data_IF_084523042438
#
_entry.id   IF_084523042438
#
_cell.length_a   1.000
_cell.length_b   1.000
_cell.length_c   1.000
_cell.angle_alpha   90.00
_cell.angle_beta   90.00
_cell.angle_gamma   90.00
#
_symmetry.space_group_name_H-M   'P 1'
#
loop_
_entity.id
_entity.type
_entity.pdbx_description
1 polymer ?
#
# COMPACT_ATOMS: atom_id res chain seq x y z
N UNK A 1 9.69 -32.10 17.31
CA UNK A 1 9.69 -30.65 16.92
C UNK A 1 9.03 -29.26 17.86
N UNK A 2 10.14 -28.52 18.03
CA UNK A 2 9.98 -27.21 19.20
C UNK A 2 8.95 -26.78 18.10
N UNK A 3 7.76 -26.21 18.69
CA UNK A 3 6.94 -24.98 17.20
C UNK A 3 6.91 -23.75 17.93
N UNK A 4 8.31 -23.78 18.36
CA UNK A 4 9.05 -22.14 18.62
C UNK A 4 9.18 -21.17 17.64
N UNK A 5 8.51 -19.96 17.80
CA UNK A 5 8.26 -18.39 16.76
C UNK A 5 9.19 -17.50 17.34
N UNK A 6 9.59 -16.84 16.83
CA UNK A 6 10.15 -15.74 17.17
C UNK A 6 9.23 -14.27 17.03
N UNK A 7 9.18 -13.34 17.70
CA UNK A 7 8.02 -12.39 17.63
C UNK A 7 8.40 -11.43 18.09
N UNK A 8 8.17 -9.89 17.22
CA UNK A 8 9.02 -9.05 17.02
C UNK A 8 7.96 -8.27 17.50
N UNK A 9 7.93 -7.39 18.79
CA UNK A 9 6.96 -6.41 19.44
C UNK A 9 7.48 -4.88 19.02
N UNK A 10 6.26 -4.12 18.58
CA UNK A 10 6.48 -2.60 18.36
C UNK A 10 7.25 -2.16 20.02
N UNK A 11 8.08 -2.30 20.97
CA UNK A 11 8.67 -1.52 21.67
C UNK A 11 10.03 -1.30 22.03
N UNK A 12 10.21 -0.46 22.14
CA UNK A 12 11.88 0.04 22.58
C UNK A 12 12.73 -1.21 23.41
N UNK A 13 12.81 -2.58 22.42
CA UNK A 13 13.58 -3.59 22.78
C UNK A 13 14.28 -4.46 22.12
N UNK A 14 15.61 -4.48 21.78
CA UNK A 14 16.54 -4.87 20.97
C UNK A 14 16.20 -6.22 20.28
N UNK A 15 15.37 -7.18 21.33
CA UNK A 15 15.28 -8.82 21.42
C UNK A 15 13.99 -8.88 20.50
N UNK A 16 13.65 -10.45 20.40
CA UNK A 16 12.69 -10.82 20.12
C UNK A 16 12.31 -11.66 20.89
N UNK A 17 10.83 -12.18 21.15
CA UNK A 17 9.85 -12.62 22.23
C UNK A 17 9.68 -14.40 21.42
N UNK A 18 9.82 -15.25 22.44
CA UNK A 18 9.72 -16.52 22.00
C UNK A 18 8.42 -16.89 21.99
N UNK A 19 7.32 -17.28 21.06
CA UNK A 19 6.28 -17.86 21.70
C UNK A 19 5.80 -19.64 20.86
N UNK A 20 4.92 -20.13 21.77
CA UNK A 20 4.63 -21.70 21.04
C UNK A 20 3.39 -21.48 20.20
N UNK A 21 3.32 -21.96 18.90
CA UNK A 21 2.39 -22.19 17.95
C UNK A 21 1.63 -23.40 18.52
N UNK A 22 0.12 -23.02 19.31
CA UNK A 22 -0.68 -23.90 19.37
C UNK A 22 -0.98 -25.02 18.33
N UNK A 23 -1.27 -26.37 19.14
CA UNK A 23 -1.45 -27.27 18.81
C UNK A 23 -2.18 -27.71 17.68
N UNK A 24 -2.27 -27.99 16.18
CA UNK A 24 -3.19 -27.61 15.36
C UNK A 24 -2.84 -26.73 14.26
N UNK A 25 -2.18 -25.74 14.55
CA UNK A 25 -1.89 -24.63 14.07
C UNK A 25 -1.12 -24.69 13.27
N UNK A 26 -0.91 -24.78 11.94
CA UNK A 26 0.77 -24.46 11.20
C UNK A 26 1.52 -23.31 11.62
N UNK A 27 2.99 -23.39 11.76
CA UNK A 27 3.79 -22.77 11.82
C UNK A 27 3.78 -21.36 11.00
N UNK A 28 3.58 -20.29 11.36
CA UNK A 28 3.44 -19.24 10.82
C UNK A 28 4.53 -18.78 10.41
N UNK A 29 4.76 -18.42 8.42
CA UNK A 29 5.60 -17.53 7.89
C UNK A 29 6.54 -16.23 8.46
N UNK A 30 7.40 -16.13 8.74
CA UNK A 30 7.95 -14.70 8.61
C UNK A 30 7.54 -13.83 8.17
N UNK A 31 7.40 -12.09 8.56
CA UNK A 31 6.09 -11.24 8.20
C UNK A 31 5.07 -11.37 8.39
N UNK A 32 4.28 -12.62 8.70
CA UNK A 32 3.12 -13.09 9.19
C UNK A 32 2.63 -11.95 10.43
N UNK A 33 1.91 -11.05 10.83
CA UNK A 33 1.13 -10.77 11.94
C UNK A 33 0.21 -11.63 12.76
N UNK A 34 0.78 -11.33 14.06
CA UNK A 34 0.39 -12.46 15.47
C UNK A 34 -0.06 -11.77 16.75
N UNK A 35 -1.45 -12.46 17.31
CA UNK A 35 -1.81 -11.79 18.29
C UNK A 35 -0.95 -12.57 19.57
N UNK A 36 -0.18 -11.94 20.69
CA UNK A 36 0.14 -12.51 21.48
C UNK A 36 -0.33 -12.36 22.80
N UNK A 37 -0.18 -12.85 24.30
CA UNK A 37 0.04 -12.05 25.55
C UNK A 37 1.19 -11.78 25.93
N UNK A 38 0.68 -10.59 25.91
CA UNK A 38 2.60 -9.88 26.84
C UNK A 38 2.28 -8.80 28.06
N UNK A 39 2.62 -9.70 28.86
CA UNK A 39 2.48 -9.32 30.63
C UNK A 39 0.49 -9.54 30.91
N UNK A 40 0.35 -8.41 31.21
CA UNK A 40 -1.29 -8.47 31.57
C UNK A 40 -2.35 -8.12 30.05
N UNK A 41 -1.88 -7.55 29.05
CA UNK A 41 -2.28 -7.08 27.99
C UNK A 41 -1.98 -7.79 26.69
N UNK A 42 -2.90 -8.16 25.58
CA UNK A 42 -2.88 -8.36 24.12
C UNK A 42 -1.97 -7.48 23.67
N UNK A 43 -0.92 -8.03 22.57
CA UNK A 43 -0.61 -6.97 21.59
C UNK A 43 -0.58 -7.86 20.21
N UNK A 44 0.02 -6.78 19.01
CA UNK A 44 0.46 -7.69 17.89
C UNK A 44 2.03 -7.33 17.81
N UNK A 45 2.26 -8.76 17.14
CA UNK A 45 3.56 -9.12 16.69
C UNK A 45 4.42 -9.17 15.45
N UNK A 46 5.27 -9.05 14.92
CA UNK A 46 5.37 -9.83 13.85
C UNK A 46 6.50 -11.06 13.65
N UNK A 47 5.94 -12.09 13.21
CA UNK A 47 6.78 -13.23 13.06
C UNK A 47 8.21 -13.54 12.21
N UNK A 48 9.05 -13.43 12.80
CA UNK A 48 10.66 -13.28 12.45
C UNK A 48 11.50 -14.51 11.95
N UNK A 49 12.03 -14.97 11.28
CA UNK A 49 12.56 -15.90 10.16
C UNK A 49 13.26 -16.79 12.11
N UNK A 50 13.03 -17.64 11.69
CA UNK A 50 13.27 -18.64 12.83
C UNK A 50 15.08 -18.53 12.50
N UNK A 51 15.71 -18.26 12.82
CA UNK A 51 17.29 -18.23 12.92
C UNK A 51 17.60 -19.96 12.68
N UNK A 52 18.66 -20.11 12.31
CA UNK A 52 19.22 -21.32 11.83
C UNK A 52 19.47 -22.43 12.84
N UNK A 53 19.37 -21.78 14.23
CA UNK A 53 19.05 -22.89 15.26
C UNK A 53 17.89 -23.58 15.30
N UNK A 54 17.78 -24.89 14.54
CA UNK A 54 17.38 -25.52 14.54
C UNK A 54 17.07 -26.03 16.30
N UNK A 55 15.96 -25.60 16.87
CA UNK A 55 16.02 -26.18 18.21
C UNK A 55 15.81 -27.59 18.68
N UNK A 56 17.02 -28.38 18.19
CA UNK A 56 16.66 -29.43 18.34
C UNK A 56 15.86 -29.59 19.71
N UNK A 57 15.34 -30.90 19.33
CA UNK A 57 13.87 -31.20 20.64
C UNK A 57 14.28 -31.47 22.03
N UNK A 58 15.63 -31.08 22.26
CA UNK A 58 16.24 -31.17 23.27
C UNK A 58 16.61 -29.99 24.29
N UNK A 59 16.44 -28.95 23.33
CA UNK A 59 16.33 -27.58 23.92
C UNK A 59 15.71 -27.25 25.31
N UNK A 60 16.24 -27.80 26.94
CA UNK A 60 14.88 -27.34 27.82
C UNK A 60 15.47 -25.60 27.91
N UNK A 61 14.05 -25.15 27.47
CA UNK A 61 13.96 -23.64 27.76
C UNK A 61 14.34 -22.95 29.68
N UNK A 62 15.41 -22.65 29.72
CA UNK A 62 14.71 -22.24 31.24
C UNK A 62 14.33 -21.63 31.80
N UNK A 63 13.04 -20.74 31.07
CA UNK A 63 12.01 -20.17 30.78
C UNK A 63 10.48 -20.83 30.49
N UNK A 64 9.54 -20.14 31.35
CA UNK A 64 7.87 -20.29 30.81
C UNK A 64 7.66 -19.48 28.96
N UNK A 65 7.16 -20.71 27.85
CA UNK A 65 6.93 -20.07 26.78
C UNK A 65 5.52 -20.25 26.95
N UNK A 66 4.65 -18.95 26.66
CA UNK A 66 3.49 -18.91 26.14
C UNK A 66 2.81 -19.03 24.97
N UNK A 67 1.56 -19.66 24.61
CA UNK A 67 1.11 -19.51 23.43
C UNK A 67 0.90 -18.42 21.96
N UNK A 68 0.94 -18.28 20.98
CA UNK A 68 0.42 -17.17 20.21
C UNK A 68 -1.27 -17.35 20.50
N UNK A 69 -2.26 -16.65 20.46
CA UNK A 69 -3.58 -16.09 20.80
C UNK A 69 -3.92 -16.39 19.53
N UNK A 70 -3.18 -16.03 18.12
CA UNK A 70 -4.12 -15.98 16.86
C UNK A 70 -3.32 -15.65 15.95
N UNK A 71 -2.99 -16.45 14.58
CA UNK A 71 -2.54 -15.42 13.38
C UNK A 71 -3.36 -15.11 12.61
N UNK A 72 -2.93 -13.35 12.15
CA UNK A 72 -4.51 -12.36 11.91
C UNK A 72 -4.09 -12.77 10.23
N UNK A 73 -2.52 -12.58 9.75
CA UNK A 73 -2.97 -12.40 8.53
C UNK A 73 -2.85 -14.15 7.81
N UNK A 74 -2.85 -14.29 6.61
CA UNK A 74 -3.02 -15.43 5.88
C UNK A 74 -1.58 -15.59 5.42
N UNK A 75 -0.74 -14.68 4.57
CA UNK A 75 0.05 -14.18 4.06
C UNK A 75 0.98 -13.26 4.51
N UNK A 76 2.35 -13.24 4.47
CA UNK A 76 3.26 -12.04 4.95
C UNK A 76 2.71 -10.90 4.80
N UNK A 77 2.69 -9.64 5.65
CA UNK A 77 2.68 -8.39 4.77
C UNK A 77 3.94 -7.99 4.80
N UNK A 78 4.75 -8.11 5.08
CA UNK A 78 6.27 -8.08 5.00
C UNK A 78 6.94 -9.07 4.00
N UNK A 79 7.40 -8.74 3.04
CA UNK A 79 7.42 -10.27 2.19
C UNK A 79 9.54 -10.34 2.71
N UNK A 80 9.64 -11.17 2.32
CA UNK A 80 11.23 -11.42 2.53
C UNK A 80 12.13 -10.06 2.43
N UNK A 81 12.13 -9.43 0.94
CA UNK A 81 13.03 -8.22 0.67
C UNK A 81 12.85 -7.09 1.87
N UNK A 82 11.81 -7.25 1.94
CA UNK A 82 11.28 -5.76 3.19
C UNK A 82 12.04 -6.32 4.80
N UNK A 83 11.86 -7.48 4.89
CA UNK A 83 12.32 -8.15 6.05
C UNK A 83 13.78 -8.06 5.65
N UNK A 84 14.35 -8.63 5.05
CA UNK A 84 15.80 -8.07 4.80
C UNK A 84 16.45 -6.54 5.13
N UNK A 85 16.09 -5.80 4.57
CA UNK A 85 16.15 -4.67 4.46
C UNK A 85 15.98 -4.08 5.79
N UNK A 86 14.75 -4.34 6.64
CA UNK A 86 14.47 -4.17 7.93
C UNK A 86 15.25 -4.50 8.67
N UNK A 87 15.83 -5.74 8.62
CA UNK A 87 16.67 -6.35 9.50
C UNK A 87 17.98 -5.59 9.49
N UNK A 88 18.43 -5.43 8.27
CA UNK A 88 19.95 -4.66 7.70
C UNK A 88 19.91 -3.37 8.67
N UNK A 89 18.69 -2.90 8.38
CA UNK A 89 18.51 -1.22 9.08
C UNK A 89 18.76 -1.40 10.19
N UNK A 90 17.78 -2.61 11.12
CA UNK A 90 17.96 -2.64 12.76
C UNK A 90 19.04 -2.63 13.25
N UNK A 91 19.93 -3.48 12.47
CA UNK A 91 21.67 -3.94 12.77
C UNK A 91 22.36 -2.77 12.61
N UNK A 92 22.38 -1.92 11.54
CA UNK A 92 22.86 -0.78 11.32
C UNK A 92 22.43 0.47 11.91
N UNK A 93 21.60 0.26 11.89
CA UNK A 93 21.82 1.74 12.37
C UNK A 93 20.92 1.67 14.20
N UNK A 94 20.82 0.70 14.78
CA UNK A 94 21.02 0.38 15.70
C UNK A 94 19.43 0.46 16.65
N UNK A 95 18.41 0.17 15.82
CA UNK A 95 17.31 0.81 16.61
C UNK A 95 16.35 -0.98 16.72
N UNK A 96 15.65 -0.77 17.57
CA UNK A 96 15.07 -1.96 17.96
C UNK A 96 14.32 -2.80 17.01
N UNK A 97 14.09 -4.09 16.39
CA UNK A 97 14.06 -4.59 14.96
C UNK A 97 12.24 -4.60 14.77
N UNK A 98 12.06 -4.51 16.19
CA UNK A 98 10.28 -4.39 16.34
C UNK A 98 9.37 -3.29 15.72
N UNK A 99 10.20 -1.92 16.20
CA UNK A 99 10.02 -0.68 16.10
C UNK A 99 10.10 -0.36 14.22
N UNK A 100 11.37 -1.08 13.74
CA UNK A 100 11.66 -0.59 12.34
C UNK A 100 10.70 -1.59 11.44
N UNK A 101 10.16 -2.75 11.89
CA UNK A 101 9.51 -4.14 11.20
C UNK A 101 8.02 -2.96 10.92
N UNK A 102 7.65 -2.37 12.10
CA UNK A 102 6.41 -1.59 12.66
C UNK A 102 6.35 -0.18 11.73
N UNK A 103 7.24 0.26 11.79
CA UNK A 103 7.82 1.70 11.11
C UNK A 103 7.28 1.57 9.81
N UNK A 104 8.06 0.11 9.02
CA UNK A 104 7.80 -0.07 7.63
C UNK A 104 5.94 -0.23 6.93
N UNK A 105 4.75 -0.76 8.29
CA UNK A 105 3.70 -0.62 7.98
C UNK A 105 2.98 0.61 7.73
N UNK A 106 1.63 0.17 7.43
CA UNK A 106 0.84 1.48 7.55
C UNK A 106 0.39 1.35 9.27
N UNK A 107 -0.08 2.74 9.48
CA UNK A 107 -0.66 2.49 11.30
C UNK A 107 -1.74 1.71 11.58
N UNK A 108 -2.86 1.26 10.47
CA UNK A 108 -4.06 0.70 10.68
C UNK A 108 -3.82 -0.94 11.22
N UNK A 109 -2.66 -1.26 10.12
CA UNK A 109 -2.07 -2.61 10.14
C UNK A 109 -1.22 -2.98 11.56
N UNK A 110 -0.75 -2.28 12.00
CA UNK A 110 -0.13 -1.93 13.23
C UNK A 110 -0.89 -2.27 14.47
N UNK A 111 -2.10 -2.15 14.32
CA UNK A 111 -3.13 -2.45 15.45
C UNK A 111 -3.83 -4.14 15.47
N UNK A 112 -3.42 -4.82 14.14
CA UNK A 112 -3.81 -5.94 13.92
C UNK A 112 -5.12 -5.84 13.21
N UNK A 113 -5.93 -4.44 12.28
CA UNK A 113 -6.69 -4.44 11.87
C UNK A 113 -6.15 -5.06 10.11
N UNK A 114 -7.47 -5.18 9.26
CA UNK A 114 -7.16 -5.29 7.78
C UNK A 114 -7.58 -4.18 7.83
N UNK A 115 -6.94 -4.14 5.94
CA UNK A 115 -7.17 -3.05 4.94
C UNK A 115 -8.49 -3.08 4.22
N UNK A 116 -9.45 -1.96 4.40
CA UNK A 116 -10.67 -2.02 3.70
C UNK A 116 -10.53 -1.47 2.41
N UNK A 117 -10.26 -2.58 1.42
CA UNK A 117 -10.09 -2.16 0.10
C UNK A 117 -11.12 -0.96 -0.38
N UNK A 118 -12.03 -1.18 -0.02
CA UNK A 118 -13.34 -0.17 -0.64
C UNK A 118 -12.41 1.10 -0.29
N UNK A 119 -11.65 1.83 0.41
CA UNK A 119 -11.05 2.93 0.68
C UNK A 119 -10.40 3.59 0.00
N UNK A 120 -9.57 2.73 -0.77
CA UNK A 120 -8.64 2.69 -1.84
C UNK A 120 -9.42 2.70 -3.12
N UNK A 121 -10.39 2.17 -2.98
CA UNK A 121 -11.36 2.12 -4.62
C UNK A 121 -11.63 3.82 -5.10
N UNK A 122 -11.35 4.14 -6.64
CA UNK A 122 -11.98 5.32 -6.79
C UNK A 122 -13.47 4.88 -7.60
N UNK A 123 -14.10 6.15 -7.16
CA UNK A 123 -15.31 5.50 -7.90
C UNK A 123 -15.93 7.10 -8.39
N UNK A 124 -16.71 7.03 -9.36
CA UNK A 124 -17.28 7.49 -9.94
C UNK A 124 -18.90 7.59 -10.25
N UNK A 125 -19.26 8.84 -10.27
CA UNK A 125 -21.38 8.66 -10.34
C UNK A 125 -21.76 8.95 -11.82
N UNK A 126 -23.17 8.04 -11.41
CA UNK A 126 -23.38 8.99 -12.90
C UNK A 126 -24.93 8.36 -12.75
N UNK A 127 -25.80 9.35 -13.44
CA UNK A 127 -27.30 9.73 -12.89
C UNK A 127 -27.73 8.70 -13.72
N UNK A 128 -29.02 7.69 -13.43
CA UNK A 128 -29.96 6.47 -13.83
C UNK A 128 -30.37 7.58 -14.62
N UNK A 129 -30.55 7.33 -15.97
CA UNK A 129 -31.56 8.10 -16.79
C UNK A 129 -32.83 7.62 -17.53
N UNK A 130 -33.05 6.18 -16.98
CA UNK A 130 -34.50 5.42 -17.08
C UNK A 130 -35.54 5.90 -15.51
N UNK A 131 -35.34 7.07 -15.07
CA UNK A 131 -36.17 7.33 -13.40
C UNK A 131 -37.07 8.42 -13.72
N UNK A 132 -38.48 8.25 -13.46
CA UNK A 132 -39.36 9.22 -13.17
C UNK A 132 -39.14 10.30 -12.43
N UNK A 133 -39.32 11.11 -12.94
CA UNK A 133 -38.93 12.53 -12.52
C UNK A 133 -39.70 13.30 -11.43
N UNK A 134 -40.82 12.99 -11.46
CA UNK A 134 -41.78 13.32 -10.69
C UNK A 134 -41.36 13.24 -9.11
N UNK A 135 -40.31 12.15 -8.71
CA UNK A 135 -39.90 12.05 -7.33
C UNK A 135 -39.51 13.30 -7.11
N UNK A 136 -38.58 14.05 -8.13
CA UNK A 136 -37.69 14.88 -7.51
C UNK A 136 -38.73 16.78 -6.94
N UNK A 137 -39.77 16.49 -7.32
CA UNK A 137 -40.99 17.59 -7.45
C UNK A 137 -40.67 18.16 -6.09
N UNK A 138 -40.49 17.46 -4.70
CA UNK A 138 -40.82 18.33 -3.47
C UNK A 138 -38.80 18.06 -2.96
N UNK A 139 -37.96 17.88 -3.58
CA UNK A 139 -36.65 17.65 -3.46
C UNK A 139 -36.39 18.50 -4.05
N UNK A 140 -35.93 19.67 -3.78
CA UNK A 140 -35.05 20.83 -4.58
C UNK A 140 -33.77 20.25 -4.65
N UNK A 141 -32.27 20.01 -2.89
CA UNK A 141 -31.52 20.04 -2.96
C UNK A 141 -31.27 18.21 -3.68
N UNK A 142 -32.28 17.48 -3.72
CA UNK A 142 -31.91 16.09 -3.99
C UNK A 142 -31.74 16.46 -5.74
N UNK A 143 -33.12 16.93 -6.40
CA UNK A 143 -32.98 17.29 -8.21
C UNK A 143 -31.68 18.48 -8.18
N UNK A 144 -30.94 19.48 -7.39
CA UNK A 144 -30.05 19.95 -8.05
C UNK A 144 -28.61 19.00 -8.31
N UNK A 145 -28.61 17.99 -7.30
CA UNK A 145 -27.47 16.85 -7.25
C UNK A 145 -27.61 15.81 -8.55
N UNK A 146 -28.76 15.92 -8.48
CA UNK A 146 -29.10 14.73 -9.92
C UNK A 146 -28.95 15.62 -11.15
N UNK A 147 -29.39 16.43 -11.48
CA UNK A 147 -29.52 16.70 -12.30
C UNK A 147 -27.42 17.55 -12.75
N UNK A 148 -26.92 17.46 -12.18
CA UNK A 148 -25.37 17.99 -12.02
C UNK A 148 -25.15 16.27 -12.57
N UNK A 149 -24.84 15.64 -12.08
CA UNK A 149 -24.37 14.38 -12.20
C UNK A 149 -24.97 13.89 -13.75
N UNK A 150 -26.55 14.12 -14.36
CA UNK A 150 -26.89 14.00 -14.81
C UNK A 150 -26.26 14.88 -16.43
N UNK A 151 -26.10 16.16 -15.97
CA UNK A 151 -25.35 16.81 -17.26
C UNK A 151 -23.80 16.70 -16.93
N UNK A 152 -23.07 16.26 -16.28
CA UNK A 152 -21.63 16.09 -16.43
C UNK A 152 -21.56 14.42 -17.03
N UNK A 153 -22.89 13.79 -17.20
CA UNK A 153 -22.32 11.98 -17.76
C UNK A 153 -21.70 11.20 -16.43
N UNK A 154 -20.61 11.46 -16.09
CA UNK A 154 -20.12 11.30 -14.78
C UNK A 154 -19.28 12.24 -14.13
N UNK A 155 -19.14 11.80 -12.81
CA UNK A 155 -18.44 12.97 -11.88
C UNK A 155 -18.16 12.30 -10.84
N UNK A 156 -17.25 12.71 -9.96
CA UNK A 156 -16.38 12.54 -8.64
C UNK A 156 -17.08 12.73 -7.34
N UNK A 157 -17.08 12.17 -6.04
CA UNK A 157 -17.06 12.61 -4.89
C UNK A 157 -16.75 13.69 -4.94
N UNK A 158 -15.43 14.52 -4.84
CA UNK A 158 -14.67 15.97 -4.99
C UNK A 158 -15.51 17.10 -5.82
N UNK A 159 -16.07 16.72 -7.10
CA UNK A 159 -16.91 17.57 -7.23
C UNK A 159 -18.28 17.49 -7.02
N UNK A 160 -18.72 16.78 -6.63
CA UNK A 160 -20.12 16.76 -5.68
C UNK A 160 -20.04 17.24 -4.45
N UNK A 161 -19.14 17.38 -3.80
CA UNK A 161 -18.41 18.47 -2.50
C UNK A 161 -18.47 19.78 -2.68
N UNK A 162 -18.28 20.30 -4.09
CA UNK A 162 -18.63 21.06 -4.11
C UNK A 162 -19.84 21.96 -4.10
N UNK A 163 -20.92 21.12 -4.55
CA UNK A 163 -22.27 21.54 -4.68
C UNK A 163 -23.40 21.26 -3.34
N UNK A 164 -22.62 20.10 -2.78
CA UNK A 164 -23.20 20.48 -1.40
C UNK A 164 -22.20 19.98 -0.50
N UNK A 165 -22.64 20.82 0.74
CA UNK A 165 -22.04 20.15 2.38
C UNK A 165 -23.08 18.88 2.85
N UNK A 166 -24.23 18.93 2.36
CA UNK A 166 -24.94 17.52 3.16
C UNK A 166 -24.92 16.16 1.94
N UNK A 167 -23.81 15.41 2.44
CA UNK A 167 -23.44 14.06 1.15
C UNK A 167 -24.53 12.66 1.70
N UNK A 168 -25.27 13.51 3.03
CA UNK A 168 -26.39 12.33 3.30
C UNK A 168 -27.80 12.32 2.21
N UNK A 169 -27.39 13.37 1.77
CA UNK A 169 -28.69 13.79 0.33
C UNK A 169 -28.05 13.04 -0.70
N UNK A 170 -27.01 12.89 -1.18
CA UNK A 170 -26.34 12.13 -1.79
C UNK A 170 -26.22 10.70 -1.70
N UNK A 171 -25.88 10.54 -0.77
CA UNK A 171 -25.53 8.86 -0.48
C UNK A 171 -27.20 8.34 -0.30
N UNK A 172 -28.27 9.01 0.14
CA UNK A 172 -29.39 8.48 -0.17
C UNK A 172 -30.08 8.55 -1.51
N UNK A 173 -30.07 9.48 -2.44
CA UNK A 173 -29.92 8.97 -3.85
C UNK A 173 -29.21 7.73 -4.67
N UNK A 174 -27.96 7.43 -3.94
CA UNK A 174 -27.06 6.17 -4.45
C UNK A 174 -27.84 4.85 -3.58
N UNK A 175 -28.24 5.40 -2.26
CA UNK A 175 -29.00 4.05 -1.94
C UNK A 175 -30.35 3.68 -2.43
N UNK A 176 -31.03 5.02 -2.82
CA UNK A 176 -32.83 4.81 -3.75
C UNK A 176 -32.49 4.51 -5.27
N UNK A 177 -31.17 4.18 -5.72
CA UNK A 177 -30.54 4.16 -6.80
C UNK A 177 -30.62 4.97 -8.65
N UNK A 178 -31.47 6.39 -7.82
CA UNK A 178 -31.20 7.40 -8.70
C UNK A 178 -29.86 7.95 -8.94
N UNK A 179 -28.41 7.57 -8.61
CA UNK A 179 -27.57 7.71 -8.90
C UNK A 179 -26.73 6.59 -8.52
N UNK A 180 -26.24 6.02 -9.99
CA UNK A 180 -25.01 4.76 -10.15
C UNK A 180 -23.19 4.99 -9.52
N UNK A 181 -23.07 4.24 -8.55
CA UNK A 181 -21.85 4.39 -7.90
C UNK A 181 -20.87 2.75 -8.99
N UNK A 182 -20.36 3.44 -9.35
CA UNK A 182 -19.39 2.94 -10.38
C UNK A 182 -17.82 3.00 -10.12
N UNK A 183 -17.15 1.63 -9.69
CA UNK A 183 -16.02 1.54 -9.89
C UNK A 183 -14.51 2.27 -10.71
N UNK A 184 -13.94 3.60 -10.66
CA UNK A 184 -13.32 4.33 -11.86
C UNK A 184 -11.71 3.43 -11.67
N UNK A 185 -11.96 2.96 -12.30
CA UNK A 185 -10.48 2.54 -12.98
C UNK A 185 -10.09 3.08 -14.19
N UNK A 186 -8.91 3.73 -13.93
CA UNK A 186 -7.90 4.55 -14.71
C UNK A 186 -8.15 4.10 -15.94
N UNK A 187 -8.63 4.42 -17.19
CA UNK A 187 -8.05 4.16 -18.64
C UNK A 187 -6.85 4.62 -18.50
N UNK A 188 -5.81 3.13 -18.54
CA UNK A 188 -4.80 3.40 -19.59
C UNK A 188 -5.04 4.29 -20.54
N UNK A 189 -5.54 5.22 -21.15
CA UNK A 189 -5.68 6.35 -22.04
C UNK A 189 -4.08 7.01 -22.02
N UNK A 190 -2.84 6.43 -22.58
CA UNK A 190 -2.08 6.74 -23.18
C UNK A 190 -1.75 7.79 -24.27
N UNK A 191 -2.51 8.63 -23.88
CA UNK A 191 -2.03 10.02 -24.31
C UNK A 191 -0.65 10.11 -24.80
N UNK A 192 0.12 9.29 -25.82
CA UNK A 192 1.33 8.48 -25.75
C UNK A 192 2.04 10.76 -26.25
N UNK A 193 2.21 11.47 -25.69
CA UNK A 193 3.28 12.15 -25.74
C UNK A 193 4.39 11.51 -26.12
N UNK A 194 4.58 11.66 -27.39
CA UNK A 194 5.98 10.86 -27.73
C UNK A 194 7.34 11.79 -27.30
N UNK A 195 7.81 11.58 -26.32
CA UNK A 195 9.03 11.89 -25.41
C UNK A 195 10.27 11.78 -26.40
N UNK A 196 10.78 12.69 -26.95
CA UNK A 196 11.60 12.54 -28.25
C UNK A 196 13.09 13.01 -26.80
N UNK A 197 13.99 11.21 -26.80
CA UNK A 197 15.03 11.96 -26.46
C UNK A 197 16.12 12.77 -27.20
N UNK A 198 17.14 13.30 -26.69
CA UNK A 198 18.21 13.88 -27.32
C UNK A 198 19.49 12.73 -27.29
N UNK A 199 20.30 12.88 -28.15
CA UNK A 199 21.35 11.95 -28.70
C UNK A 199 22.36 11.61 -27.13
N UNK A 200 22.29 12.14 -26.32
CA UNK A 200 22.92 11.76 -25.10
C UNK A 200 21.63 11.29 -24.05
N UNK A 201 20.54 11.41 -24.08
CA UNK A 201 19.62 10.77 -23.10
C UNK A 201 19.27 9.48 -24.01
N UNK A 202 19.73 9.37 -25.17
CA UNK A 202 19.20 8.23 -25.57
C UNK A 202 20.55 7.41 -25.72
N UNK A 203 21.55 7.52 -25.80
CA UNK A 203 22.71 6.83 -25.08
C UNK A 203 22.51 6.51 -23.63
N UNK A 204 22.11 7.04 -22.81
CA UNK A 204 21.93 7.10 -21.49
C UNK A 204 20.61 6.00 -21.05
N UNK A 205 19.29 6.21 -21.95
CA UNK A 205 18.78 4.74 -22.52
C UNK A 205 18.79 4.04 -22.67
N UNK A 206 19.81 3.59 -23.88
CA UNK A 206 20.25 2.40 -24.43
C UNK A 206 21.24 1.48 -23.26
N UNK A 207 21.55 2.22 -22.42
CA UNK A 207 22.90 1.80 -21.30
C UNK A 207 21.82 1.09 -20.47
N UNK A 208 20.92 1.34 -19.97
CA UNK A 208 19.98 1.43 -18.89
C UNK A 208 18.91 0.25 -19.53
N UNK A 209 18.72 0.21 -20.67
CA UNK A 209 17.92 -0.76 -21.05
C UNK A 209 18.40 -2.42 -21.37
N UNK A 210 20.40 -2.20 -21.81
CA UNK A 210 20.74 -3.75 -21.73
C UNK A 210 20.87 -4.13 -20.92
N UNK A 211 21.05 -3.77 -19.48
CA UNK A 211 20.89 -3.72 -18.30
C UNK A 211 19.83 -4.00 -17.21
N UNK A 212 18.39 -3.83 -17.93
CA UNK A 212 17.69 -3.85 -16.75
C UNK A 212 16.91 -4.88 -16.42
N UNK A 213 17.40 -6.05 -16.39
CA UNK A 213 16.89 -7.27 -15.68
C UNK A 213 18.09 -7.69 -14.94
N UNK A 214 18.85 -7.26 -14.10
CA UNK A 214 19.89 -7.22 -13.25
C UNK A 214 19.85 -5.94 -12.38
N UNK A 215 20.72 -6.21 -10.78
CA UNK A 215 20.77 -5.01 -10.36
C UNK A 215 22.11 -4.21 -10.49
N UNK A 216 21.86 -2.69 -11.28
CA UNK A 216 22.63 -2.01 -11.44
C UNK A 216 21.90 -0.55 -10.33
N UNK A 217 23.25 0.31 -10.29
CA UNK A 217 23.31 0.93 -9.77
C UNK A 217 23.75 2.84 -11.09
N UNK A 218 22.88 3.30 -11.39
CA UNK A 218 22.92 4.74 -12.08
C UNK A 218 23.46 6.11 -11.61
N UNK A 219 24.24 7.32 -11.55
CA UNK A 219 23.96 8.42 -11.43
C UNK A 219 23.66 9.29 -12.95
N UNK A 220 23.02 9.32 -12.73
CA UNK A 220 22.37 10.51 -13.79
C UNK A 220 22.40 12.19 -13.48
N UNK A 221 23.60 12.15 -14.04
CA UNK A 221 24.02 13.84 -13.94
C UNK A 221 23.69 14.86 -15.02
N UNK A 222 23.02 15.98 -14.36
CA UNK A 222 22.58 17.17 -15.12
C UNK A 222 21.99 17.95 -14.57
N UNK A 223 21.61 19.51 -15.48
CA UNK A 223 21.61 20.56 -14.76
C UNK A 223 20.13 20.74 -14.77
N UNK A 224 19.42 21.34 -13.94
CA UNK A 224 17.67 21.63 -14.42
C UNK A 224 17.43 22.00 -15.42
N UNK A 225 16.62 20.94 -16.12
CA UNK A 225 16.34 21.69 -17.50
C UNK A 225 16.92 20.51 -18.83
N UNK A 226 18.17 19.81 -18.32
CA UNK A 226 18.44 18.86 -19.41
C UNK A 226 17.62 17.61 -19.60
N UNK A 227 16.46 17.85 -19.14
CA UNK A 227 15.40 16.69 -19.64
C UNK A 227 15.96 15.04 -18.46
N UNK A 228 16.25 15.45 -17.54
CA UNK A 228 16.00 14.29 -16.57
C UNK A 228 14.98 13.33 -16.37
N UNK A 229 14.40 14.41 -16.29
CA UNK A 229 12.67 13.80 -15.93
C UNK A 229 12.06 12.81 -16.73
N UNK A 230 12.09 13.12 -18.38
CA UNK A 230 11.96 12.77 -19.88
C UNK A 230 12.79 11.07 -19.51
N UNK A 231 13.73 11.22 -19.39
CA UNK A 231 14.32 10.08 -19.17
C UNK A 231 13.70 8.76 -18.29
N UNK A 232 13.64 9.70 -17.52
CA UNK A 232 12.78 9.06 -16.09
C UNK A 232 11.66 7.81 -16.63
N UNK A 233 10.53 9.21 -17.27
CA UNK A 233 9.66 8.59 -17.65
C UNK A 233 9.79 7.41 -18.68
N UNK A 234 11.00 7.46 -19.73
CA UNK A 234 10.78 6.55 -20.77
C UNK A 234 11.45 5.06 -20.21
N UNK A 235 11.82 5.36 -18.91
CA UNK A 235 12.51 4.08 -18.59
C UNK A 235 11.51 3.33 -17.73
N UNK A 236 10.37 4.46 -17.18
CA UNK A 236 9.41 3.63 -16.54
C UNK A 236 8.64 3.32 -17.51
N UNK A 237 8.06 3.73 -18.95
CA UNK A 237 7.42 2.95 -19.91
C UNK A 237 7.93 1.84 -20.00
N UNK A 238 9.76 2.11 -20.19
CA UNK A 238 9.80 0.52 -20.55
C UNK A 238 9.88 -1.19 -20.04
N UNK A 239 9.71 0.11 -18.16
CA UNK A 239 9.75 -1.18 -17.20
C UNK A 239 8.14 -1.78 -17.36
N UNK A 240 7.16 -0.59 -17.31
CA UNK A 240 5.25 -0.68 -17.37
C UNK A 240 4.82 -1.74 -18.66
N UNK A 241 6.12 -1.58 -19.52
CA UNK A 241 5.69 -2.01 -20.89
C UNK A 241 5.68 -3.73 -20.54
N UNK A 242 7.03 -3.75 -19.51
CA UNK A 242 6.95 -5.42 -18.91
C UNK A 242 6.15 -5.93 -18.01
N UNK A 243 5.27 -5.20 -17.91
CA UNK A 243 4.17 -5.43 -16.11
C UNK A 243 5.02 -5.02 -15.13
N UNK A 244 6.26 -4.34 -15.07
CA UNK A 244 6.99 -3.81 -14.01
C UNK A 244 6.19 -2.92 -12.93
N UNK A 245 6.82 -2.57 -11.84
CA UNK A 245 6.33 -1.90 -11.14
C UNK A 245 7.92 -1.05 -11.00
N UNK A 246 7.38 0.37 -10.55
CA UNK A 246 8.94 1.52 -10.73
C UNK A 246 8.08 2.07 -9.21
N UNK A 247 8.75 2.48 -8.52
CA UNK A 247 9.53 3.31 -7.13
C UNK A 247 9.77 4.78 -7.71
N UNK A 248 9.25 5.62 -7.44
CA UNK A 248 10.19 7.09 -7.29
C UNK A 248 9.48 7.53 -6.56
N UNK A 249 11.02 7.92 -5.86
CA UNK A 249 11.20 8.59 -4.53
C UNK A 249 11.81 10.13 -5.26
N UNK A 250 11.12 10.99 -3.80
CA UNK A 250 10.64 12.20 -4.13
C UNK A 250 11.44 13.09 -2.74
N UNK A 251 11.97 14.15 -3.20
CA UNK A 251 12.29 14.96 -1.68
C UNK A 251 10.49 15.49 -1.52
N UNK A 252 10.20 15.65 0.31
CA UNK A 252 8.70 15.99 0.47
C UNK A 252 8.30 17.48 -0.42
N UNK A 253 9.16 18.21 -0.32
CA UNK A 253 8.92 19.56 -0.61
C UNK A 253 8.63 19.52 -1.78
N UNK A 254 8.88 18.51 -3.05
CA UNK A 254 9.37 18.51 -4.35
C UNK A 254 7.55 17.46 -4.81
N UNK A 255 5.99 17.11 -3.73
CA UNK A 255 5.04 16.93 -4.12
C UNK A 255 4.35 18.09 -4.84
N UNK A 256 4.68 18.66 -5.56
CA UNK A 256 4.10 19.47 -6.05
C UNK A 256 2.80 19.20 -7.19
N UNK A 257 1.69 19.80 -7.32
CA UNK A 257 1.03 18.94 -8.73
C UNK A 257 1.03 19.01 -9.79
N UNK A 258 2.56 19.62 -10.13
CA UNK A 258 3.10 19.94 -11.85
C UNK A 258 3.85 18.69 -11.74
N UNK A 259 4.44 17.52 -10.51
CA UNK A 259 5.33 16.55 -10.39
C UNK A 259 4.52 15.58 -10.53
N UNK A 260 3.43 15.31 -10.40
CA UNK A 260 2.69 14.39 -10.57
C UNK A 260 1.31 14.34 -11.74
N UNK A 261 0.98 15.63 -12.27
CA UNK A 261 0.41 15.62 -13.97
C UNK A 261 1.45 15.17 -14.84
N UNK A 262 2.87 15.05 -14.49
CA UNK A 262 3.64 14.52 -15.56
C UNK A 262 4.30 12.68 -15.48
#
# INVERSE_FOLDING_TARGET
MSNLIKVALNLPIYHTFDYMVPKGMNQPLAGIRVEIPFGRKKMVGITMKAGNAAIDGNLKLNYQVKELLKQIDEVPIINQDIMDICVWGSSYYQHPIGQVLFGAIPSILRKGEKINEEKFKNYYYSANSQIDTHYFNNKPSQKKIYEFIKNKNQTFLDDIKKITKNLTIFHTLVKEGYIKKLEYVPKNESESHSINLSTEQTNIYKSIKSDINSFNSYLIEGVTGSGKTELYIKISDLIASKRGQILIVVPEINLTPQTLER
#
